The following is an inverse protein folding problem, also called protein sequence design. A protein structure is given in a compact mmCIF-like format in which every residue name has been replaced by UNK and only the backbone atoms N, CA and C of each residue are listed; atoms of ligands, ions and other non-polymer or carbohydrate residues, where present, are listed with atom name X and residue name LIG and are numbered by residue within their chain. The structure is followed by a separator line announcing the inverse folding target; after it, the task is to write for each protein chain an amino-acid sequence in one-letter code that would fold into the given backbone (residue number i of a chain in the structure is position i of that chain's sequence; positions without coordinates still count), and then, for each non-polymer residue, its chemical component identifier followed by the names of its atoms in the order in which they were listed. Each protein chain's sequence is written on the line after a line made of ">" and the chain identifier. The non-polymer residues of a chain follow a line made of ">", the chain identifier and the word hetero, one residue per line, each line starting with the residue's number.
data_IF_910047587591
#
_entry.id   IF_910047587591
#
_cell.length_a   1.000
_cell.length_b   1.000
_cell.length_c   1.000
_cell.angle_alpha   90.00
_cell.angle_beta   90.00
_cell.angle_gamma   90.00
#
_symmetry.space_group_name_H-M   'P 1'
#
loop_
_entity.id
_entity.type
_entity.pdbx_description
1 polymer ?
#
# COMPACT_ATOMS: atom_id res chain seq x y z
N UNK A 1 6.08 4.08 5.79
CA UNK A 1 7.10 5.27 5.97
C UNK A 1 5.94 6.66 5.79
N UNK A 2 5.77 6.83 4.41
CA UNK A 2 5.08 7.88 3.78
C UNK A 2 4.18 8.60 4.84
N UNK A 3 2.90 7.70 5.15
CA UNK A 3 1.77 8.17 6.17
C UNK A 3 2.30 8.32 7.44
N UNK A 4 3.42 8.10 7.66
CA UNK A 4 4.39 8.65 9.28
C UNK A 4 4.71 10.00 9.30
N UNK A 5 5.26 10.25 8.05
CA UNK A 5 5.87 11.21 7.65
C UNK A 5 4.59 12.98 7.31
N UNK A 6 3.46 12.42 7.18
CA UNK A 6 3.03 13.11 7.07
C UNK A 6 1.56 13.35 7.87
N UNK A 7 1.82 13.11 8.65
CA UNK A 7 0.53 13.42 9.55
C UNK A 7 -0.80 12.47 9.54
N UNK A 8 -0.60 11.60 8.81
CA UNK A 8 -1.65 10.59 7.95
C UNK A 8 -1.49 9.27 8.85
N UNK A 9 -1.11 8.95 9.59
CA UNK A 9 -0.50 7.67 10.35
C UNK A 9 -2.01 6.57 10.93
N UNK A 10 -3.17 7.42 11.31
CA UNK A 10 -4.36 6.84 11.16
C UNK A 10 -5.13 6.48 9.61
N UNK A 11 -4.75 6.27 8.69
CA UNK A 11 -5.02 6.02 7.15
C UNK A 11 -4.79 4.57 7.17
N UNK A 12 -5.69 3.58 7.49
CA UNK A 12 -5.59 2.56 7.57
C UNK A 12 -4.83 1.62 6.02
N UNK A 13 -3.79 0.75 6.31
CA UNK A 13 -3.11 0.26 5.18
C UNK A 13 -3.40 -1.24 5.43
N UNK A 14 -3.91 -2.08 4.06
CA UNK A 14 -4.18 -2.89 3.81
C UNK A 14 -3.52 -3.67 2.83
N UNK A 15 -2.96 -5.20 2.91
CA UNK A 15 -2.11 -5.83 2.90
C UNK A 15 -2.64 -6.63 0.63
N UNK A 16 -1.73 -6.49 -0.54
CA UNK A 16 -2.73 -6.63 -1.67
C UNK A 16 -2.29 -7.59 -2.20
N UNK A 17 -2.02 -8.05 -3.37
CA UNK A 17 -1.50 -9.38 -3.81
C UNK A 17 -0.01 -9.37 -3.90
N UNK A 18 0.53 -10.39 -3.63
CA UNK A 18 1.90 -10.27 -3.41
C UNK A 18 2.95 -10.69 -5.00
N UNK A 19 1.86 -11.36 -6.11
CA UNK A 19 1.98 -11.88 -7.41
C UNK A 19 1.07 -11.16 -8.39
N UNK A 20 1.68 -11.19 -9.20
CA UNK A 20 0.54 -11.33 -10.29
C UNK A 20 -0.40 -12.22 -10.94
N UNK A 21 -1.58 -12.28 -11.38
CA UNK A 21 -2.12 -13.35 -11.58
C UNK A 21 -1.98 -14.41 -12.81
N UNK A 22 -1.26 -13.80 -14.00
CA UNK A 22 -0.89 -14.69 -15.23
C UNK A 22 0.22 -14.56 -15.30
N UNK A 23 1.80 -13.52 -14.98
CA UNK A 23 2.74 -13.42 -15.12
C UNK A 23 3.78 -13.92 -13.56
N UNK A 24 4.65 -14.67 -13.78
CA UNK A 24 5.38 -14.70 -12.39
C UNK A 24 6.15 -12.98 -12.31
N UNK A 25 5.75 -12.31 -11.21
CA UNK A 25 6.21 -11.26 -10.32
C UNK A 25 7.98 -11.22 -10.30
N UNK A 26 9.00 -11.16 -11.04
CA UNK A 26 10.42 -11.26 -10.71
C UNK A 26 10.59 -9.41 -9.41
N UNK A 27 11.12 -10.01 -8.48
CA UNK A 27 11.48 -9.22 -7.68
C UNK A 27 12.37 -7.99 -8.07
N UNK A 28 11.92 -6.93 -8.60
CA UNK A 28 12.70 -5.98 -9.40
C UNK A 28 14.10 -5.21 -7.96
N UNK A 29 15.47 -5.33 -8.18
CA UNK A 29 16.39 -4.67 -8.37
C UNK A 29 16.54 -4.08 -9.50
N UNK A 30 15.64 -3.18 -9.13
CA UNK A 30 15.28 -2.55 -10.89
C UNK A 30 15.78 -1.34 -10.07
N UNK A 31 16.69 -0.63 -10.71
CA UNK A 31 18.40 0.53 -10.30
C UNK A 31 17.06 1.71 -10.16
N UNK A 32 15.74 1.96 -10.67
CA UNK A 32 15.09 3.39 -10.73
C UNK A 32 14.99 3.75 -9.11
N UNK A 33 14.77 2.61 -8.12
CA UNK A 33 14.06 2.90 -6.89
C UNK A 33 14.93 2.75 -5.84
N UNK A 34 16.20 2.17 -6.00
CA UNK A 34 16.45 1.85 -4.74
C UNK A 34 16.70 0.41 -4.31
N UNK A 35 17.52 -0.29 -3.36
CA UNK A 35 16.62 -1.50 -3.02
C UNK A 35 15.62 -1.38 -1.76
N UNK A 36 15.00 -0.56 -1.07
CA UNK A 36 14.13 -0.26 -0.63
C UNK A 36 12.62 0.38 -0.69
N UNK A 37 13.19 0.74 -2.07
CA UNK A 37 12.12 1.39 -2.79
C UNK A 37 11.95 2.75 -2.57
N UNK A 38 12.44 3.47 -2.16
CA UNK A 38 12.66 4.78 -1.57
C UNK A 38 14.04 5.24 -1.75
N UNK A 39 14.75 5.49 -3.02
CA UNK A 39 16.23 5.33 -3.22
C UNK A 39 17.17 5.71 -1.99
N UNK A 40 16.67 4.36 -1.17
CA UNK A 40 18.24 4.01 -0.21
C UNK A 40 18.06 5.54 0.78
N UNK A 41 17.15 5.98 1.09
CA UNK A 41 18.06 7.62 1.21
C UNK A 41 17.54 7.26 3.12
N UNK A 42 18.18 6.15 3.62
CA UNK A 42 17.87 5.78 5.32
C UNK A 42 16.65 6.21 5.39
N UNK A 43 15.58 6.19 5.35
CA UNK A 43 14.21 6.90 5.87
C UNK A 43 13.88 5.72 7.23
N UNK A 44 13.73 6.53 8.14
CA UNK A 44 13.69 5.79 9.89
C UNK A 44 12.36 4.44 9.56
N UNK A 45 13.19 3.52 10.16
CA UNK A 45 12.07 2.40 10.49
C UNK A 45 11.07 3.11 10.98
N UNK A 46 9.73 1.91 10.54
CA UNK A 46 8.02 2.41 10.66
C UNK A 46 7.62 1.08 10.84
N UNK A 47 6.83 0.51 12.12
CA UNK A 47 6.17 -0.22 11.83
C UNK A 47 4.57 0.18 11.90
N UNK A 48 4.04 -0.31 10.44
CA UNK A 48 2.53 0.26 10.20
C UNK A 48 1.82 -0.73 10.80
N UNK A 49 0.69 -0.52 11.35
CA UNK A 49 -0.07 -1.10 11.91
C UNK A 49 -1.20 -1.66 10.61
N UNK A 50 -1.05 -2.62 9.94
CA UNK A 50 -1.26 -3.45 9.13
C UNK A 50 -2.45 -3.90 9.52
N UNK A 51 -3.98 -3.41 8.58
CA UNK A 51 -5.21 -4.43 9.02
C UNK A 51 -4.88 -5.48 8.72
N UNK A 52 -6.24 -6.51 9.39
CA UNK A 52 -5.87 -8.18 9.20
C UNK A 52 -6.53 -8.45 7.87
N UNK A 53 -7.34 -7.72 7.62
CA UNK A 53 -8.39 -7.30 5.91
C UNK A 53 -7.61 -7.45 4.57
N UNK A 54 -7.74 -8.15 4.03
CA UNK A 54 -7.34 -8.13 2.49
C UNK A 54 -7.42 -7.29 2.11
N UNK A 55 -6.83 -6.46 0.91
CA UNK A 55 -7.01 -4.94 0.06
C UNK A 55 -8.11 -5.60 -0.44
N UNK A 56 -8.39 -6.25 -1.31
CA UNK A 56 -9.39 -7.02 -2.22
C UNK A 56 -10.97 -6.80 -1.14
N UNK A 57 -10.79 -7.14 -0.28
CA UNK A 57 -12.12 -6.91 0.57
C UNK A 57 -12.37 -5.83 1.00
N UNK A 58 -11.42 -5.00 1.49
CA UNK A 58 -11.32 -3.77 2.05
C UNK A 58 -11.84 -2.95 0.68
N UNK A 59 -11.68 -3.49 -0.49
CA UNK A 59 -11.97 -2.71 -1.29
C UNK A 59 -13.52 -2.96 -2.12
N UNK A 60 -13.83 -4.00 -1.95
CA UNK A 60 -15.54 -4.28 -2.32
C UNK A 60 -15.98 -3.65 -0.94
N UNK A 61 -15.69 -4.01 0.51
CA UNK A 61 -16.66 -3.55 1.33
C UNK A 61 -16.87 -1.91 1.19
N UNK A 62 -15.39 -0.98 0.70
CA UNK A 62 -15.38 0.37 0.56
C UNK A 62 -16.15 0.58 -0.98
N UNK A 63 -16.16 0.44 -1.62
CA UNK A 63 -16.89 0.58 -2.76
C UNK A 63 -18.57 0.85 -2.40
N UNK A 64 -18.56 -0.21 -1.32
CA UNK A 64 -20.54 -0.15 -1.50
C UNK A 64 -20.90 0.75 -0.36
N UNK A 65 -20.04 0.99 0.77
CA UNK A 65 -20.32 1.82 1.87
C UNK A 65 -20.10 3.35 1.56
N UNK A 66 -18.81 3.41 0.13
CA UNK A 66 -19.30 5.13 -0.18
C UNK A 66 -19.81 5.04 -1.53
N UNK A 67 -21.08 4.37 -1.79
CA UNK A 67 -21.42 3.99 -3.73
C UNK A 67 -22.11 5.36 -3.50
N UNK A 68 -21.68 5.86 -4.69
CA UNK A 68 -22.66 7.31 -4.95
C UNK A 68 -21.96 8.55 -4.51
N UNK A 69 -20.81 8.58 -3.45
CA UNK A 69 -20.69 9.51 -2.92
C UNK A 69 -19.71 10.24 -3.54
N UNK A 70 -19.33 10.17 -4.88
CA UNK A 70 -18.24 10.77 -5.93
C UNK A 70 -19.35 11.62 -6.69
N UNK A 71 -18.93 13.14 -6.16
CA UNK A 71 -19.67 14.13 -6.46
C UNK A 71 -18.56 15.04 -7.21
N UNK A 72 -18.91 14.61 -8.69
CA UNK A 72 -18.38 16.25 -9.17
C UNK A 72 -18.74 17.42 -9.10
#
# INVERSE_FOLDING_TARGET
>A
IILFLTSYWQIPIFRGSETALVFPYYSSDHPYYGKDGFGDTNLPAVQPKLEAEHAVNAIIRLAELYKGTYKF
#
